data_IF_810229305442
#
_entry.id   IF_810229305442
#
_cell.length_a   1.000
_cell.length_b   1.000
_cell.length_c   1.000
_cell.angle_alpha   90.00
_cell.angle_beta   90.00
_cell.angle_gamma   90.00
#
_symmetry.space_group_name_H-M   'P 1'
#
loop_
_entity.id
_entity.type
_entity.pdbx_description
1 polymer ?
#
# COMPACT_ATOMS: atom_id res chain seq x y z
N UNK A 1 -31.10 -16.91 -6.62
CA UNK A 1 -30.02 -17.70 -5.93
C UNK A 1 -29.74 -16.46 -4.98
N UNK A 2 -29.05 -17.38 -3.86
CA UNK A 2 -28.47 -16.77 -2.55
C UNK A 2 -27.56 -16.44 -2.57
N UNK A 3 -26.65 -14.78 -2.32
CA UNK A 3 -25.38 -14.30 -1.74
C UNK A 3 -24.85 -15.68 -0.98
N UNK A 4 -23.70 -15.94 -1.18
CA UNK A 4 -22.56 -16.49 -0.25
C UNK A 4 -21.63 -16.22 0.19
N UNK A 5 -21.26 -16.56 1.40
CA UNK A 5 -20.19 -15.85 2.27
C UNK A 5 -18.79 -16.83 2.38
N UNK A 6 -17.82 -16.79 2.13
CA UNK A 6 -16.62 -17.35 2.36
C UNK A 6 -16.06 -16.54 3.55
N UNK A 7 -15.71 -17.46 4.52
CA UNK A 7 -14.84 -16.75 5.23
C UNK A 7 -13.29 -17.76 5.83
N UNK A 8 -12.27 -16.57 5.18
CA UNK A 8 -10.88 -17.30 5.71
C UNK A 8 -10.32 -17.13 6.83
N UNK A 9 -10.26 -17.78 8.02
CA UNK A 9 -9.83 -17.91 9.62
C UNK A 9 -8.61 -18.08 9.32
N UNK A 10 -7.37 -17.61 10.85
CA UNK A 10 -6.52 -17.63 10.71
C UNK A 10 -5.90 -16.72 11.78
N UNK A 11 -4.48 -17.32 12.42
CA UNK A 11 -3.69 -16.36 12.92
C UNK A 11 -2.70 -15.87 12.07
N UNK A 12 -2.05 -14.87 12.44
CA UNK A 12 -0.99 -14.07 11.82
C UNK A 12 0.05 -14.88 11.12
N UNK A 13 -0.09 -14.65 9.61
CA UNK A 13 1.03 -16.04 8.76
C UNK A 13 0.36 -17.15 8.26
N UNK A 14 -0.86 -17.46 8.81
CA UNK A 14 -1.63 -18.23 8.28
C UNK A 14 -1.89 -18.72 6.78
N UNK A 15 -1.60 -17.89 5.69
CA UNK A 15 -1.66 -17.60 4.40
C UNK A 15 -2.84 -17.36 3.92
N UNK A 16 -3.53 -16.18 4.99
CA UNK A 16 -5.17 -16.29 4.60
C UNK A 16 -5.26 -15.17 2.94
N UNK A 17 -4.78 -14.32 3.09
CA UNK A 17 -4.46 -13.80 1.48
C UNK A 17 -4.00 -14.53 1.02
N UNK A 18 -3.64 -15.42 0.83
CA UNK A 18 -2.50 -16.24 -0.11
C UNK A 18 -3.59 -17.33 -0.66
N UNK A 19 -4.22 -17.46 0.50
CA UNK A 19 -5.36 -18.47 -0.34
C UNK A 19 -6.20 -17.95 -0.98
N UNK A 20 -6.92 -16.30 -0.32
CA UNK A 20 -7.72 -15.43 -0.86
C UNK A 20 -7.26 -15.19 -2.68
N UNK A 21 -5.97 -15.35 -3.11
CA UNK A 21 -5.51 -14.82 -4.43
C UNK A 21 -5.87 -15.98 -4.93
N UNK A 22 -5.77 -17.30 -4.61
CA UNK A 22 -5.91 -18.49 -5.61
C UNK A 22 -7.69 -18.65 -5.22
N UNK A 23 -8.17 -18.51 -4.41
CA UNK A 23 -9.81 -18.52 -4.76
C UNK A 23 -10.21 -17.41 -6.07
N UNK A 24 -9.90 -15.86 -5.88
CA UNK A 24 -10.11 -15.28 -6.77
C UNK A 24 -10.00 -15.77 -7.98
N UNK A 25 -8.47 -16.31 -8.39
CA UNK A 25 -7.94 -16.64 -9.82
C UNK A 25 -8.39 -17.83 -10.11
N UNK A 26 -9.11 -18.90 -9.21
CA UNK A 26 -10.34 -19.92 -9.51
C UNK A 26 -11.73 -19.61 -9.96
N UNK A 27 -12.21 -18.34 -9.25
CA UNK A 27 -13.37 -17.52 -10.35
C UNK A 27 -12.84 -17.30 -11.13
N UNK A 28 -11.70 -16.28 -11.47
CA UNK A 28 -11.95 -15.59 -12.57
C UNK A 28 -11.68 -16.68 -13.93
N UNK A 29 -10.96 -17.66 -13.52
CA UNK A 29 -10.79 -18.93 -14.70
C UNK A 29 -11.78 -19.51 -15.04
N UNK A 30 -12.61 -19.92 -13.94
CA UNK A 30 -14.01 -20.85 -14.38
C UNK A 30 -14.97 -20.11 -14.85
N UNK A 31 -14.82 -18.30 -14.95
CA UNK A 31 -15.31 -17.28 -15.57
C UNK A 31 -14.79 -17.39 -16.91
N UNK A 32 -14.33 -17.45 -17.59
CA UNK A 32 -13.29 -17.12 -18.45
C UNK A 32 -13.51 -17.92 -19.40
N UNK A 33 -13.83 -19.20 -19.03
CA UNK A 33 -14.07 -20.45 -19.71
C UNK A 33 -15.05 -20.92 -20.31
N UNK A 34 -16.00 -19.77 -19.74
CA UNK A 34 -17.55 -19.70 -20.34
C UNK A 34 -17.83 -19.57 -21.79
N UNK A 35 -16.83 -18.70 -21.70
CA UNK A 35 -17.02 -17.49 -23.20
C UNK A 35 -15.73 -18.14 -24.48
N UNK A 36 -16.34 -18.39 -25.74
CA UNK A 36 -15.67 -18.63 -26.95
C UNK A 36 -15.34 -16.95 -27.40
N UNK A 37 -13.39 -17.55 -26.92
CA UNK A 37 -12.40 -16.13 -27.79
C UNK A 37 -12.67 -14.92 -28.06
N UNK A 38 -13.03 -14.15 -27.56
CA UNK A 38 -13.01 -13.15 -28.90
C UNK A 38 -11.83 -12.64 -29.17
N UNK A 39 -11.75 -12.54 -30.64
CA UNK A 39 -9.98 -12.09 -31.16
C UNK A 39 -9.40 -10.91 -30.51
N UNK A 40 -7.86 -11.36 -29.94
CA UNK A 40 -7.20 -10.15 -29.72
C UNK A 40 -7.76 -8.66 -29.73
N UNK A 41 -8.12 -8.06 -28.80
CA UNK A 41 -8.24 -6.88 -28.93
C UNK A 41 -7.38 -5.76 -27.97
N UNK A 42 -6.20 -5.43 -28.05
CA UNK A 42 -5.13 -4.91 -27.87
C UNK A 42 -5.29 -4.79 -25.97
N UNK A 43 -4.35 -4.94 -25.28
CA UNK A 43 -4.12 -3.90 -24.03
C UNK A 43 -4.57 -4.29 -22.53
N UNK A 44 -5.86 -3.65 -22.81
CA UNK A 44 -6.99 -3.60 -21.65
C UNK A 44 -6.76 -4.96 -20.52
N UNK A 45 -6.28 -4.68 -19.44
CA UNK A 45 -6.17 -5.42 -18.81
C UNK A 45 -7.70 -5.87 -17.87
N UNK A 46 -7.87 -7.29 -17.84
CA UNK A 46 -9.22 -8.00 -17.54
C UNK A 46 -9.44 -7.62 -16.08
N UNK A 47 -11.23 -7.69 -16.23
CA UNK A 47 -11.64 -7.76 -14.86
C UNK A 47 -10.75 -8.46 -13.46
N UNK A 48 -10.41 -9.74 -14.41
CA UNK A 48 -9.97 -10.57 -13.53
C UNK A 48 -8.23 -10.33 -13.41
N UNK A 49 -7.45 -9.95 -14.05
CA UNK A 49 -6.21 -9.17 -13.52
C UNK A 49 -6.53 -8.39 -12.56
N UNK A 50 -7.23 -6.96 -12.55
CA UNK A 50 -7.68 -5.93 -11.97
C UNK A 50 -7.93 -6.21 -10.79
N UNK A 51 -8.79 -7.79 -9.95
CA UNK A 51 -9.00 -7.92 -8.69
C UNK A 51 -7.68 -8.38 -8.20
N UNK A 52 -6.78 -9.25 -8.90
CA UNK A 52 -5.52 -9.78 -8.43
C UNK A 52 -4.32 -8.60 -7.83
N UNK A 53 -4.57 -7.34 -8.73
CA UNK A 53 -3.67 -6.52 -9.03
C UNK A 53 -4.15 -5.37 -8.20
N UNK A 54 -5.32 -5.66 -7.53
CA UNK A 54 -5.54 -5.05 -5.91
C UNK A 54 -4.44 -5.09 -5.05
N UNK A 55 -3.94 -6.25 -5.21
CA UNK A 55 -3.12 -6.75 -3.81
C UNK A 55 -1.86 -6.19 -3.57
N UNK A 56 -1.06 -6.13 -4.37
CA UNK A 56 0.09 -5.32 -4.34
C UNK A 56 -0.13 -4.03 -3.68
N UNK A 57 -1.12 -3.22 -4.19
CA UNK A 57 -1.29 -2.17 -3.86
C UNK A 57 -1.74 -1.76 -2.20
N UNK A 58 -2.64 -2.80 -1.99
CA UNK A 58 -3.26 -2.78 -0.67
C UNK A 58 -2.18 -3.42 0.56
N UNK A 59 -1.20 -4.81 0.09
CA UNK A 59 -0.37 -4.88 1.00
C UNK A 59 1.27 -3.91 1.17
N UNK A 60 1.26 -3.35 0.25
CA UNK A 60 2.00 -2.10 -0.29
C UNK A 60 1.71 -0.97 1.23
N UNK A 61 0.33 -0.43 1.14
CA UNK A 61 -0.27 0.29 2.09
C UNK A 61 -0.93 -0.08 3.75
N UNK A 62 -1.12 -1.43 3.24
CA UNK A 62 -1.80 -1.91 4.47
C UNK A 62 -0.95 -3.20 5.21
N UNK A 63 -0.41 -3.48 4.77
CA UNK A 63 0.89 -4.90 5.32
C UNK A 63 2.49 -4.37 6.25
N UNK A 64 2.60 -4.96 7.18
CA UNK A 64 3.91 -4.52 7.65
C UNK A 64 4.10 -5.56 8.47
N UNK A 65 5.80 -5.58 8.73
CA UNK A 65 6.32 -6.49 9.24
C UNK A 65 6.25 -6.54 11.03
N UNK A 66 5.64 -7.67 11.54
CA UNK A 66 5.49 -7.85 13.04
C UNK A 66 6.78 -8.76 13.60
N UNK A 67 6.25 -9.01 14.83
CA UNK A 67 7.65 -9.92 15.15
C UNK A 67 7.61 -11.24 14.55
N UNK A 68 6.33 -11.88 14.50
CA UNK A 68 5.78 -13.13 14.14
C UNK A 68 5.91 -13.36 12.59
N UNK A 69 5.47 -12.36 12.16
CA UNK A 69 5.34 -11.85 10.61
C UNK A 69 5.63 -11.14 9.76
N UNK A 70 6.30 -11.05 8.69
CA UNK A 70 7.02 -10.26 7.83
C UNK A 70 6.14 -9.04 6.83
N UNK A 71 4.95 -9.99 5.97
CA UNK A 71 3.78 -9.35 5.21
C UNK A 71 2.67 -9.57 6.47
N UNK A 72 2.43 -8.52 7.32
CA UNK A 72 1.45 -8.86 8.11
C UNK A 72 0.03 -7.97 7.59
N UNK A 73 -1.01 -8.10 7.09
CA UNK A 73 -2.33 -7.05 7.29
C UNK A 73 -2.59 -6.76 8.64
N UNK A 74 -2.78 -5.64 8.59
CA UNK A 74 -3.26 -4.46 9.76
C UNK A 74 -4.36 -3.75 9.19
N UNK A 75 -5.28 -4.28 8.42
CA UNK A 75 -6.32 -4.04 7.81
C UNK A 75 -7.42 -5.32 7.89
N UNK A 76 -8.60 -5.55 7.98
CA UNK A 76 -9.68 -6.62 7.42
C UNK A 76 -10.13 -5.85 6.01
N UNK A 77 -9.85 -6.83 5.19
CA UNK A 77 -10.03 -7.00 3.58
C UNK A 77 -11.59 -7.85 3.61
N UNK A 78 -12.52 -7.15 2.80
CA UNK A 78 -14.11 -7.90 2.74
C UNK A 78 -14.70 -7.50 1.00
N UNK A 79 -14.07 -8.78 0.19
CA UNK A 79 -13.93 -8.95 -0.82
C UNK A 79 -15.42 -9.31 -1.50
N UNK A 80 -16.11 -8.16 -2.13
CA UNK A 80 -17.20 -9.15 -2.52
C UNK A 80 -17.32 -9.26 -4.29
N UNK A 81 -17.56 -10.69 -4.47
CA UNK A 81 -17.26 -10.91 -5.87
C UNK A 81 -18.67 -10.59 -6.55
N UNK A 82 -19.31 -10.02 -8.12
CA UNK A 82 -20.28 -9.79 -8.29
C UNK A 82 -20.52 -11.02 -9.68
N UNK A 83 -21.11 -11.89 -9.55
CA UNK A 83 -21.87 -12.59 -10.73
C UNK A 83 -22.93 -12.06 -11.67
N UNK A 84 -22.86 -12.15 -12.85
CA UNK A 84 -24.10 -11.83 -13.79
C UNK A 84 -25.17 -12.91 -14.07
N UNK A 85 -26.03 -12.85 -14.56
CA UNK A 85 -27.52 -13.75 -14.53
C UNK A 85 -26.69 -14.95 -15.75
N UNK A 86 -26.04 -14.73 -16.23
CA UNK A 86 -24.92 -15.91 -17.03
C UNK A 86 -24.04 -16.75 -16.36
N UNK A 87 -23.52 -16.06 -15.00
CA UNK A 87 -22.84 -16.99 -14.18
C UNK A 87 -21.71 -15.99 -14.36
N UNK A 88 -20.73 -15.45 -15.21
CA UNK A 88 -20.01 -14.79 -15.63
C UNK A 88 -19.57 -13.70 -14.35
N UNK A 89 -18.47 -13.09 -13.90
CA UNK A 89 -17.52 -12.19 -13.16
C UNK A 89 -18.43 -10.86 -13.72
N UNK A 90 -19.23 -10.42 -13.47
CA UNK A 90 -20.00 -8.71 -13.24
C UNK A 90 -19.05 -7.94 -12.77
N UNK A 91 -18.46 -7.98 -11.30
CA UNK A 91 -17.43 -7.10 -10.88
C UNK A 91 -17.09 -7.29 -9.29
N UNK A 92 -16.28 -6.57 -8.91
CA UNK A 92 -15.50 -6.83 -7.34
C UNK A 92 -15.72 -5.56 -6.68
N UNK A 93 -15.96 -5.57 -5.56
CA UNK A 93 -16.32 -4.67 -3.96
C UNK A 93 -14.96 -5.33 -3.48
N UNK A 94 -14.44 -3.65 -2.80
CA UNK A 94 -13.77 -4.28 -1.55
C UNK A 94 -13.84 -3.08 -0.84
N UNK A 95 -13.96 -4.01 0.07
CA UNK A 95 -14.29 -3.11 1.74
C UNK A 95 -13.26 -3.33 2.90
N UNK A 96 -12.70 -2.03 3.01
CA UNK A 96 -11.60 -2.27 3.93
C UNK A 96 -12.11 -1.65 5.31
N UNK A 97 -11.52 -2.34 6.42
CA UNK A 97 -11.80 -2.26 8.03
C UNK A 97 -10.90 -1.86 8.48
N UNK A 98 -10.89 -1.43 9.73
CA UNK A 98 -9.90 -1.18 10.74
C UNK A 98 -8.55 -1.27 10.31
N UNK A 99 -8.17 -0.33 9.75
CA UNK A 99 -6.76 -0.07 9.61
C UNK A 99 -5.84 0.48 10.75
N UNK A 100 -5.15 0.10 11.58
CA UNK A 100 -4.03 -0.18 12.23
C UNK A 100 -2.93 1.85 11.87
N UNK A 101 -4.36 2.50 13.07
CA UNK A 101 -3.90 3.81 12.16
C UNK A 101 -2.49 4.29 12.99
N UNK A 102 -2.47 3.84 14.50
CA UNK A 102 -1.26 3.86 15.33
C UNK A 102 0.54 3.46 14.47
N UNK A 103 0.25 2.74 14.14
CA UNK A 103 1.59 2.05 12.93
C UNK A 103 2.19 2.75 12.22
N UNK A 104 1.31 4.29 12.04
CA UNK A 104 1.89 5.19 10.88
C UNK A 104 2.93 5.66 11.76
N UNK A 105 2.69 6.34 13.13
CA UNK A 105 3.63 7.14 13.94
C UNK A 105 4.20 5.91 14.57
N UNK A 106 4.37 5.08 15.11
CA UNK A 106 5.32 4.35 15.97
C UNK A 106 4.82 3.22 15.67
N UNK A 107 6.16 2.40 16.32
CA UNK A 107 6.33 0.94 16.13
C UNK A 107 7.39 0.51 16.84
N UNK A 108 7.30 -1.08 17.68
CA UNK A 108 8.00 -1.44 18.49
C UNK A 108 9.41 -1.80 17.66
N UNK A 109 10.44 -1.80 18.29
CA UNK A 109 11.79 -1.92 18.15
C UNK A 109 12.29 -3.73 16.88
N UNK A 110 11.12 -4.36 17.03
CA UNK A 110 11.46 -5.30 16.41
C UNK A 110 10.18 -5.24 15.40
N UNK A 111 9.50 -4.59 15.19
CA UNK A 111 8.34 -4.04 13.92
C UNK A 111 8.87 -3.33 12.88
N UNK A 112 8.64 -3.23 11.90
CA UNK A 112 8.13 -1.90 11.10
C UNK A 112 7.38 -1.21 10.55
N UNK A 113 7.02 -0.07 9.81
CA UNK A 113 6.21 0.93 9.28
C UNK A 113 5.44 -0.07 8.38
N UNK A 114 4.34 0.60 7.51
CA UNK A 114 4.01 0.29 6.45
C UNK A 114 4.64 -0.13 5.51
N UNK A 115 5.18 -0.89 4.44
CA UNK A 115 5.94 -1.26 3.37
C UNK A 115 6.31 -0.42 2.24
N UNK A 116 4.93 0.40 2.29
CA UNK A 116 4.84 1.63 1.09
C UNK A 116 5.93 2.69 1.57
N UNK A 117 6.16 2.85 2.75
CA UNK A 117 7.25 3.92 3.35
C UNK A 117 8.82 3.82 2.83
N UNK A 118 8.57 2.38 3.38
CA UNK A 118 10.28 1.59 2.79
C UNK A 118 10.35 1.46 1.02
N UNK A 119 9.61 1.29 0.57
CA UNK A 119 9.39 1.51 -1.27
C UNK A 119 9.61 2.69 -1.35
N UNK A 120 9.06 3.41 -1.14
CA UNK A 120 9.27 5.12 -1.62
C UNK A 120 10.64 5.69 -1.36
N UNK A 121 11.21 5.06 0.00
CA UNK A 121 12.80 5.25 0.32
C UNK A 121 13.77 4.33 -0.13
N UNK A 122 13.34 3.51 -0.91
CA UNK A 122 14.26 2.48 -1.88
C UNK A 122 14.72 3.02 -3.13
N UNK A 123 14.53 4.15 -3.84
CA UNK A 123 14.97 4.69 -4.89
C UNK A 123 14.93 3.65 -5.98
N UNK A 124 13.54 3.09 -6.20
CA UNK A 124 13.41 2.66 -7.17
C UNK A 124 12.90 3.27 -8.52
N UNK A 125 12.95 4.66 -8.62
CA UNK A 125 12.55 5.34 -9.54
C UNK A 125 13.19 6.79 -8.53
N UNK A 126 14.22 7.27 -9.40
CA UNK A 126 14.89 8.31 -8.85
C UNK A 126 14.57 9.58 -9.03
N UNK A 127 13.66 9.78 -9.90
CA UNK A 127 12.94 11.05 -10.70
C UNK A 127 12.04 11.59 -9.92
N UNK A 128 11.21 10.33 -9.43
CA UNK A 128 9.98 10.41 -8.28
C UNK A 128 10.62 10.45 -6.61
N UNK A 129 11.82 10.25 -6.22
CA UNK A 129 12.60 10.25 -4.98
C UNK A 129 13.18 11.65 -4.81
N UNK A 130 13.43 12.35 -5.73
CA UNK A 130 13.52 13.85 -5.92
C UNK A 130 12.22 14.93 -6.20
N UNK A 131 11.51 14.55 -7.17
CA UNK A 131 10.09 15.15 -6.79
C UNK A 131 9.08 15.02 -5.43
N UNK A 132 9.32 14.17 -5.24
CA UNK A 132 9.00 13.67 -3.68
C UNK A 132 9.97 14.44 -2.34
N UNK A 133 11.02 14.96 -2.54
CA UNK A 133 12.07 15.38 -2.50
C UNK A 133 12.37 14.66 -0.91
N UNK A 134 12.61 13.36 -1.30
CA UNK A 134 12.71 12.30 -0.64
C UNK A 134 14.36 11.85 -0.13
N UNK A 135 15.11 11.60 0.94
CA UNK A 135 16.24 10.75 0.67
C UNK A 135 15.85 9.32 0.59
N UNK A 136 16.53 8.34 0.08
CA UNK A 136 16.49 7.72 0.04
C UNK A 136 17.42 6.72 1.07
N UNK A 137 16.88 6.95 2.09
CA UNK A 137 16.99 6.12 3.59
C UNK A 137 16.02 6.30 4.14
N UNK A 138 15.40 5.06 4.47
CA UNK A 138 14.08 5.46 5.73
C UNK A 138 14.66 5.68 6.98
N UNK A 139 16.03 5.68 7.39
CA UNK A 139 16.12 6.23 8.90
C UNK A 139 16.00 7.83 8.72
N UNK A 140 16.17 8.56 7.76
CA UNK A 140 16.27 9.71 8.00
C UNK A 140 14.46 10.42 8.05
N UNK A 141 13.66 9.29 8.52
CA UNK A 141 12.12 9.58 8.80
C UNK A 141 11.70 8.85 9.96
N UNK A 142 11.37 9.56 10.62
CA UNK A 142 11.32 9.08 12.49
C UNK A 142 10.08 8.34 12.42
N UNK A 143 9.16 8.74 11.89
CA UNK A 143 7.48 7.78 11.93
C UNK A 143 7.83 6.69 11.56
N UNK A 144 8.78 6.15 10.25
CA UNK A 144 9.56 4.93 9.71
C UNK A 144 10.27 3.89 9.99
N UNK A 145 10.87 4.29 10.98
CA UNK A 145 12.40 4.03 11.47
C UNK A 145 12.79 3.94 13.64
N UNK A 146 11.61 3.82 13.93
CA UNK A 146 11.40 3.39 14.95
C UNK A 146 11.71 2.08 15.32
N UNK A 147 11.63 1.14 14.74
CA UNK A 147 12.02 0.03 14.59
C UNK A 147 13.08 -0.69 13.41
N UNK A 148 12.55 -1.71 12.84
CA UNK A 148 13.35 -1.94 11.53
C UNK A 148 13.06 -1.57 10.37
N UNK A 149 13.88 -1.66 9.52
CA UNK A 149 13.84 -0.20 7.98
C UNK A 149 13.99 -2.12 6.93
N UNK A 150 14.12 -3.25 7.09
CA UNK A 150 14.79 -3.85 6.48
C UNK A 150 13.85 -5.78 7.01
N UNK A 151 13.78 -5.98 5.64
CA UNK A 151 13.03 -7.52 6.08
C UNK A 151 13.82 -8.99 4.94
N UNK A 152 14.73 -9.73 5.55
CA UNK A 152 15.53 -10.59 4.94
C UNK A 152 14.18 -11.51 3.96
N UNK A 153 15.48 -10.99 2.61
CA UNK A 153 14.54 -11.58 1.40
C UNK A 153 14.09 -10.77 0.44
N UNK A 154 13.18 -9.37 0.91
CA UNK A 154 12.57 -8.50 0.24
C UNK A 154 13.51 -7.67 -0.15
N UNK A 155 13.35 -7.06 -1.58
CA UNK A 155 13.79 -6.11 -2.14
C UNK A 155 12.52 -4.75 -2.25
N UNK A 156 12.51 -3.92 -1.61
CA UNK A 156 11.44 -3.01 -1.37
C UNK A 156 11.38 -2.10 -2.73
N UNK A 157 12.54 -1.99 -3.59
CA UNK A 157 12.54 -1.19 -4.37
C UNK A 157 12.22 -2.47 -5.81
N UNK A 158 12.56 -3.14 -6.06
CA UNK A 158 11.21 -4.54 -6.62
C UNK A 158 9.91 -4.18 -6.42
N UNK A 159 9.54 -4.38 -5.26
CA UNK A 159 7.91 -4.07 -4.42
C UNK A 159 7.30 -2.60 -5.13
N UNK A 160 8.24 -1.79 -4.93
CA UNK A 160 7.70 -0.36 -5.78
C UNK A 160 7.72 -0.90 -6.51
N UNK A 161 7.98 -1.26 -7.42
CA UNK A 161 7.53 -1.39 -8.93
C UNK A 161 6.39 -2.44 -9.14
N UNK A 162 6.40 -3.11 -8.80
CA UNK A 162 5.05 -4.09 -8.55
C UNK A 162 3.92 -3.21 -8.11
N UNK A 163 3.98 -2.06 -7.05
CA UNK A 163 3.29 -1.58 -6.57
C UNK A 163 3.18 -0.09 -7.81
N UNK A 164 3.55 0.31 -8.20
CA UNK A 164 3.83 1.42 -9.09
C UNK A 164 2.57 0.56 -10.51
N UNK A 165 3.37 -0.53 -11.12
CA UNK A 165 2.66 -1.27 -12.18
C UNK A 165 1.30 -1.53 -11.82
N UNK A 166 1.16 -2.10 -10.70
CA UNK A 166 -0.34 -2.48 -10.22
C UNK A 166 -1.32 -1.57 -10.35
N UNK A 167 -0.72 -0.17 -10.05
CA UNK A 167 -1.62 1.48 -10.29
C UNK A 167 -2.04 1.62 -11.58
N UNK A 168 -1.11 1.07 -12.85
CA UNK A 168 -1.58 1.21 -14.10
C UNK A 168 -2.05 0.74 -14.96
N UNK A 169 -2.32 -0.92 -14.07
CA UNK A 169 -3.39 -2.10 -14.44
C UNK A 169 -5.10 -1.60 -13.64
N UNK A 170 -4.65 -1.16 -12.86
CA UNK A 170 -6.10 -0.65 -11.78
C UNK A 170 -6.46 0.55 -12.87
N UNK A 171 -5.88 1.33 -13.62
CA UNK A 171 -6.26 2.23 -14.04
C UNK A 171 -5.74 3.79 -14.14
N UNK A 172 -5.19 3.87 -12.36
CA UNK A 172 -4.71 5.43 -12.28
C UNK A 172 -4.69 5.85 -13.28
N UNK A 173 -4.48 6.86 -13.31
CA UNK A 173 -3.90 8.17 -14.45
C UNK A 173 -1.92 8.07 -13.75
N UNK A 174 -1.53 9.04 -14.10
CA UNK A 174 0.14 9.31 -13.51
C UNK A 174 -0.15 10.34 -13.19
N UNK A 175 -1.26 11.42 -12.61
CA UNK A 175 -1.68 12.52 -12.15
C UNK A 175 -1.59 11.87 -10.83
N UNK A 176 -2.49 10.70 -10.43
CA UNK A 176 -3.45 9.99 -9.68
C UNK A 176 -2.63 9.48 -8.57
N UNK A 177 -1.46 8.66 -9.77
CA UNK A 177 -0.29 8.35 -8.86
C UNK A 177 0.40 8.93 -8.23
N UNK A 178 1.01 10.40 -8.76
CA UNK A 178 2.02 11.05 -8.33
C UNK A 178 0.92 12.01 -7.11
N UNK A 179 0.03 12.10 -6.78
CA UNK A 179 -0.72 12.16 -5.86
C UNK A 179 -1.01 11.65 -4.85
N UNK A 180 -0.97 10.24 -4.65
CA UNK A 180 -0.70 9.29 -3.89
C UNK A 180 0.42 8.84 -3.36
N UNK A 181 1.94 8.83 -3.88
CA UNK A 181 3.02 8.97 -3.36
C UNK A 181 3.28 10.18 -2.84
N UNK A 182 2.85 11.36 -3.42
CA UNK A 182 2.83 13.18 -2.80
C UNK A 182 2.33 13.01 -1.21
N UNK A 183 1.22 12.53 -1.20
CA UNK A 183 0.44 12.52 0.39
C UNK A 183 1.25 11.34 1.30
N UNK A 184 1.52 10.01 0.68
CA UNK A 184 2.48 9.56 1.31
C UNK A 184 3.70 9.81 2.06
N UNK A 185 4.53 10.59 1.21
CA UNK A 185 5.45 11.03 1.35
C UNK A 185 5.66 12.28 2.21
N UNK A 186 4.21 12.90 2.15
CA UNK A 186 3.96 14.01 3.15
C UNK A 186 3.83 13.54 4.65
N UNK A 187 3.19 12.30 4.62
CA UNK A 187 3.53 11.38 6.22
C UNK A 187 4.75 11.58 6.86
N UNK A 188 5.64 11.08 5.69
CA UNK A 188 7.03 10.79 6.11
C UNK A 188 7.73 12.44 7.05
N UNK A 189 7.68 13.41 6.03
CA UNK A 189 7.95 14.64 6.54
C UNK A 189 7.54 15.14 7.58
N UNK A 190 6.20 15.21 7.92
CA UNK A 190 5.57 15.64 9.16
C UNK A 190 6.20 14.86 10.65
N UNK A 191 6.44 13.73 10.21
CA UNK A 191 7.05 12.67 11.34
C UNK A 191 8.23 13.00 11.76
N UNK A 192 9.03 14.49 10.70
CA UNK A 192 10.46 14.78 10.99
C UNK A 192 9.91 16.11 11.95
N UNK A 193 9.08 17.09 11.73
CA UNK A 193 8.74 18.26 12.16
C UNK A 193 8.95 18.40 14.23
N UNK A 194 9.93 18.92 14.35
CA UNK A 194 10.36 19.11 15.71
C UNK A 194 9.65 20.33 16.01
N UNK A 195 9.78 20.52 17.33
CA UNK A 195 8.70 21.36 17.84
C UNK A 195 9.53 22.02 19.56
N UNK A 196 9.76 23.26 19.64
CA UNK A 196 10.55 23.51 21.24
C UNK A 196 9.14 24.58 21.36
N UNK A 197 9.28 24.49 22.89
CA UNK A 197 8.43 25.69 24.30
C UNK A 197 9.52 26.71 23.45
N UNK A 198 8.71 28.18 23.79
CA UNK A 198 9.42 29.31 23.96
C UNK A 198 9.51 29.61 25.55
N UNK A 199 10.77 29.90 25.79
CA UNK A 199 10.61 30.03 26.91
C UNK A 199 9.75 31.25 27.79
N UNK A 200 8.91 31.37 28.65
CA UNK A 200 7.99 32.05 29.21
C UNK A 200 6.62 32.12 28.25
N UNK A 201 6.30 31.43 27.69
CA UNK A 201 5.07 31.37 26.40
C UNK A 201 4.48 30.25 26.46
N UNK A 202 3.03 29.69 26.77
CA UNK A 202 2.45 28.59 26.11
C UNK A 202 2.32 27.88 24.49
N UNK A 203 3.01 29.09 23.81
CA UNK A 203 2.46 28.58 22.69
C UNK A 203 3.95 27.90 21.82
N UNK A 204 4.17 27.08 21.32
CA UNK A 204 5.04 25.81 20.83
C UNK A 204 5.49 26.86 19.33
N UNK A 205 7.02 26.82 18.97
CA UNK A 205 7.39 27.01 17.45
C UNK A 205 8.67 25.51 16.97
N UNK A 206 8.40 25.59 15.55
CA UNK A 206 8.53 24.67 15.21
C UNK A 206 10.59 25.32 15.05
N UNK A 207 11.26 24.16 16.03
CA UNK A 207 12.17 23.75 16.14
C UNK A 207 13.40 23.53 14.75
N UNK A 208 13.75 24.64 13.97
CA UNK A 208 14.82 24.53 13.34
C UNK A 208 14.12 23.66 12.29
N UNK A 209 14.22 24.21 11.20
CA UNK A 209 14.21 23.11 9.83
C UNK A 209 14.84 23.30 9.47
N UNK A 210 15.62 21.79 9.52
CA UNK A 210 16.54 21.36 9.02
C UNK A 210 16.72 22.38 7.35
N UNK A 211 18.02 23.13 6.89
CA UNK A 211 17.45 23.61 5.26
C UNK A 211 17.04 23.08 4.08
N UNK A 212 17.38 21.57 4.53
CA UNK A 212 16.66 20.78 3.18
C UNK A 212 15.45 20.50 3.33
N UNK A 213 14.40 20.87 3.98
CA UNK A 213 12.59 20.95 4.45
C UNK A 213 12.20 22.20 4.38
N UNK A 214 12.63 23.30 3.05
CA UNK A 214 11.77 24.45 3.13
C UNK A 214 10.45 23.86 2.51
N UNK A 215 10.03 22.94 1.81
CA UNK A 215 8.81 22.79 1.14
C UNK A 215 7.88 22.26 1.61
N UNK A 216 7.55 21.93 3.03
CA UNK A 216 6.75 20.75 3.74
C UNK A 216 5.27 21.86 3.67
N UNK A 217 5.80 23.58 3.90
CA UNK A 217 4.79 24.21 3.27
C UNK A 217 4.46 24.15 2.36
N UNK A 218 5.02 24.11 1.43
CA UNK A 218 4.93 24.55 0.09
C UNK A 218 3.91 23.30 -0.96
N UNK A 219 3.41 22.19 0.28
CA UNK A 219 2.83 21.00 -0.36
C UNK A 219 1.38 21.14 -0.30
N UNK A 220 0.61 22.48 0.55
CA UNK A 220 -0.84 22.70 0.84
C UNK A 220 -0.90 24.19 -0.09
#
# INVERSE_FOLDING_TARGET
SESQSMLITGESGAGKTENTKKVIAYFANVAALTTSKPAKSEKKATLEDQVVQTNPVLESFGNAKTVRNNNSSRFGKFIRIHFGSNGKLAGADIENYLLEKSRVISQQSAERAYHIFLQLTSNAFPQLTEQLLLVPDAKQYYYCSQGHTDIPGVDDAEEMRLTDEAFDILGFSQTEKNDVYRLTAGIMHFGNMKFKQRPREEQAECDGMERRFPTVCLFF
#
